data_IF_480105492292
#
_entry.id   IF_480105492292
#
_cell.length_a   1.000
_cell.length_b   1.000
_cell.length_c   1.000
_cell.angle_alpha   90.00
_cell.angle_beta   90.00
_cell.angle_gamma   90.00
#
_symmetry.space_group_name_H-M   'P 1'
#
loop_
_entity.id
_entity.type
_entity.pdbx_description
1 polymer ?
#
# COMPACT_ATOMS: atom_id res chain seq x y z
N UNK A 1 -2.81 -10.50 -9.02
CA UNK A 1 -1.47 -9.50 -8.09
C UNK A 1 -2.74 -8.99 -6.67
N UNK A 2 -2.39 -9.64 -6.13
CA UNK A 2 -3.14 -9.57 -4.36
C UNK A 2 -2.25 -8.24 -3.92
N UNK A 3 -2.72 -7.03 -3.90
CA UNK A 3 -1.81 -5.57 -3.66
C UNK A 3 -3.05 -4.69 -3.52
N UNK A 4 -3.54 -4.54 -2.01
CA UNK A 4 -4.38 -3.25 -1.65
C UNK A 4 -3.67 -2.04 -1.06
N UNK A 5 -3.78 -1.07 -1.84
CA UNK A 5 -3.83 0.57 -1.72
C UNK A 5 -4.69 0.95 -0.52
N UNK A 6 -4.72 1.85 0.36
CA UNK A 6 -5.80 2.00 1.41
C UNK A 6 -5.50 3.82 1.08
N UNK A 7 -6.21 4.77 1.25
CA UNK A 7 -6.33 6.07 1.00
C UNK A 7 -6.87 6.61 2.06
N UNK A 8 -6.38 7.55 2.85
CA UNK A 8 -7.54 8.07 3.73
C UNK A 8 -8.41 9.29 3.39
N UNK A 9 -8.18 9.86 2.12
CA UNK A 9 -9.38 10.55 1.59
C UNK A 9 -11.03 10.33 1.74
N UNK A 10 -12.01 10.99 2.04
CA UNK A 10 -13.15 10.51 2.45
C UNK A 10 -14.19 10.74 0.77
N UNK A 11 -13.33 11.38 -0.78
CA UNK A 11 -14.08 11.11 -1.44
C UNK A 11 -13.65 10.69 -2.59
N UNK A 12 -12.61 9.21 -2.58
CA UNK A 12 -11.95 8.54 -3.63
C UNK A 12 -11.68 7.48 -2.89
N UNK A 13 -12.38 6.76 -2.17
CA UNK A 13 -12.51 5.51 -1.70
C UNK A 13 -13.22 4.63 -2.98
N UNK A 14 -12.92 5.03 -4.23
CA UNK A 14 -13.38 4.49 -5.51
C UNK A 14 -12.39 3.74 -6.18
N UNK A 15 -12.48 2.51 -5.52
CA UNK A 15 -12.67 0.83 -6.11
C UNK A 15 -12.24 0.09 -4.82
N UNK A 16 -13.17 -1.04 -5.04
CA UNK A 16 -12.76 -2.32 -4.09
C UNK A 16 -11.82 -3.50 -4.13
N UNK A 17 -10.99 -2.98 -2.80
CA UNK A 17 -10.44 -4.03 -2.37
C UNK A 17 -10.00 -5.24 -3.37
N UNK A 18 -10.71 -5.38 -4.35
CA UNK A 18 -10.29 -6.64 -5.53
C UNK A 18 -11.12 -6.06 -6.85
N UNK A 19 -10.99 -5.34 -7.35
CA UNK A 19 -11.64 -4.62 -8.67
C UNK A 19 -10.71 -5.48 -9.82
N UNK A 20 -10.88 -6.44 -10.25
CA UNK A 20 -10.28 -6.83 -11.85
C UNK A 20 -11.02 -5.75 -12.86
N UNK A 21 -11.82 -5.28 -12.91
CA UNK A 21 -12.35 -4.16 -13.86
C UNK A 21 -11.75 -3.11 -13.52
N UNK A 22 -10.92 -2.47 -12.67
CA UNK A 22 -10.54 -0.99 -12.64
C UNK A 22 -8.92 -1.45 -12.87
N UNK A 23 -8.61 -2.94 -12.50
CA UNK A 23 -7.34 -3.29 -13.37
C UNK A 23 -7.19 -3.52 -15.03
N UNK A 24 -8.48 -3.67 -15.72
CA UNK A 24 -8.47 -4.00 -17.18
C UNK A 24 -9.18 -2.47 -17.41
N UNK A 25 -9.73 -1.85 -16.45
CA UNK A 25 -10.20 -0.44 -17.07
C UNK A 25 -8.69 0.57 -17.47
N UNK A 26 -7.40 0.49 -16.51
CA UNK A 26 -6.54 1.27 -16.07
C UNK A 26 -5.30 0.56 -17.72
N UNK A 27 -5.70 -0.68 -18.16
CA UNK A 27 -4.83 -1.14 -19.30
C UNK A 27 -4.94 -0.45 -20.45
N UNK A 28 -6.28 0.39 -20.45
CA UNK A 28 -6.90 1.70 -21.48
C UNK A 28 -5.94 2.67 -21.46
N UNK A 29 -5.43 3.05 -20.46
CA UNK A 29 -4.73 4.23 -20.01
C UNK A 29 -3.14 3.89 -20.66
N UNK A 30 -2.31 5.20 -21.28
CA UNK A 30 -0.81 5.03 -21.37
C UNK A 30 -0.31 4.96 -19.88
N UNK A 31 0.90 4.15 -20.06
CA UNK A 31 1.55 4.02 -19.16
C UNK A 31 2.02 5.03 -18.27
N UNK A 32 2.58 6.38 -18.63
CA UNK A 32 2.59 7.63 -18.54
C UNK A 32 1.61 8.40 -17.46
N UNK A 33 0.48 8.52 -18.10
CA UNK A 33 -0.77 8.86 -17.44
C UNK A 33 -0.94 7.56 -15.99
N UNK A 34 -1.29 6.66 -16.29
CA UNK A 34 -0.96 5.52 -14.79
C UNK A 34 0.09 6.34 -13.60
N UNK A 35 1.41 6.08 -14.59
CA UNK A 35 2.78 6.68 -13.42
C UNK A 35 2.00 8.09 -12.74
N UNK A 36 1.84 9.10 -14.16
CA UNK A 36 1.54 10.61 -13.35
C UNK A 36 0.09 10.70 -12.02
N UNK A 37 -0.74 10.22 -13.01
CA UNK A 37 -1.72 9.92 -11.81
C UNK A 37 -1.57 9.19 -9.97
N UNK A 38 -0.77 8.09 -10.53
CA UNK A 38 -0.26 7.09 -9.48
C UNK A 38 0.69 8.16 -8.27
N UNK A 39 1.93 8.76 -9.06
CA UNK A 39 2.76 9.57 -8.11
C UNK A 39 2.01 10.69 -7.80
N UNK A 40 0.81 11.24 -8.36
CA UNK A 40 0.58 12.65 -7.35
C UNK A 40 -0.50 12.01 -6.36
N UNK A 41 -0.98 10.46 -6.33
CA UNK A 41 -2.03 10.38 -5.37
C UNK A 41 -1.09 10.29 -4.18
N UNK A 42 0.00 9.47 -4.54
CA UNK A 42 1.52 9.35 -3.37
C UNK A 42 1.99 10.59 -2.60
N UNK A 43 1.67 12.03 -3.53
CA UNK A 43 2.53 12.90 -3.34
C UNK A 43 1.21 13.70 -2.40
N UNK A 44 0.09 13.33 -2.40
CA UNK A 44 -1.55 14.10 -1.95
C UNK A 44 -1.91 13.16 -0.48
N UNK A 45 -1.62 12.03 -0.63
CA UNK A 45 -1.81 11.05 0.21
C UNK A 45 -1.40 11.58 1.93
N UNK A 46 -2.60 11.18 2.92
CA UNK A 46 -1.59 11.89 4.62
C UNK A 46 -0.74 10.44 4.98
N UNK A 47 -1.54 8.99 4.72
CA UNK A 47 -0.48 7.94 4.89
C UNK A 47 -0.62 7.11 4.02
N UNK A 48 0.32 6.69 3.05
CA UNK A 48 0.18 5.44 2.55
C UNK A 48 -0.05 3.74 3.29
N UNK A 49 -0.64 3.27 2.66
CA UNK A 49 -1.13 1.59 3.54
C UNK A 49 -1.27 0.90 2.01
N UNK A 50 -0.46 -0.68 2.07
CA UNK A 50 -0.19 -0.89 1.06
C UNK A 50 -0.37 -2.53 1.77
N UNK A 51 -0.86 -3.36 0.92
CA UNK A 51 -1.29 -5.06 1.28
C UNK A 51 0.47 -5.34 0.38
N UNK A 52 1.33 -6.61 0.87
CA UNK A 52 3.04 -6.28 0.08
C UNK A 52 2.62 -8.35 0.17
N UNK A 53 1.89 -8.89 0.15
CA UNK A 53 2.60 -10.50 0.26
C UNK A 53 2.74 -10.52 -1.12
N UNK A 54 2.02 -10.17 -2.03
CA UNK A 54 2.43 -10.50 -3.72
C UNK A 54 4.14 -9.93 -3.71
N UNK A 55 4.95 -10.36 -4.19
CA UNK A 55 5.81 -9.68 -4.99
C UNK A 55 5.19 -8.90 -6.07
N UNK A 56 5.27 -7.40 -6.08
CA UNK A 56 5.16 -6.78 -6.94
C UNK A 56 6.29 -5.73 -6.91
N UNK A 57 6.74 -5.17 -8.05
CA UNK A 57 7.80 -4.37 -8.72
C UNK A 57 7.17 -2.84 -8.06
N UNK A 58 6.12 -2.73 -8.63
CA UNK A 58 5.22 -1.36 -8.53
C UNK A 58 5.28 -1.19 -6.93
N UNK A 59 4.56 -2.15 -5.98
CA UNK A 59 4.85 -1.23 -4.86
C UNK A 59 5.55 -1.24 -4.14
N UNK A 60 6.99 -2.27 -4.90
CA UNK A 60 7.87 -1.68 -4.03
C UNK A 60 9.01 -0.16 -4.39
N UNK A 61 8.55 0.37 -5.56
CA UNK A 61 8.68 1.28 -6.55
C UNK A 61 8.23 2.43 -5.84
N UNK A 62 6.73 2.12 -5.22
CA UNK A 62 5.58 3.22 -4.62
C UNK A 62 6.11 3.55 -2.76
N UNK A 63 6.14 2.54 -2.25
CA UNK A 63 7.02 2.46 -1.33
C UNK A 63 8.28 3.10 -1.13
N UNK A 64 9.21 2.53 -1.86
CA UNK A 64 10.84 3.36 -2.05
C UNK A 64 10.39 4.89 -1.93
N UNK A 65 9.55 5.48 -3.04
CA UNK A 65 9.29 6.91 -3.43
C UNK A 65 8.85 7.50 -2.36
N UNK A 66 7.86 6.84 -1.22
CA UNK A 66 6.73 7.38 -0.26
C UNK A 66 8.22 7.61 0.89
N UNK A 67 8.43 6.74 1.27
CA UNK A 67 9.94 6.51 2.24
C UNK A 67 11.02 7.57 2.16
N UNK A 68 11.25 7.48 0.61
CA UNK A 68 13.09 8.47 0.31
C UNK A 68 12.62 9.62 0.00
N UNK A 69 10.82 9.98 -0.48
CA UNK A 69 11.03 11.43 -0.59
C UNK A 69 10.00 12.61 -0.39
N UNK A 70 9.34 11.59 1.20
CA UNK A 70 8.29 12.28 1.87
C UNK A 70 8.71 11.63 3.11
N UNK A 71 8.40 12.79 4.08
CA UNK A 71 8.28 12.40 5.45
C UNK A 71 7.17 11.45 5.98
N UNK A 72 6.22 11.12 4.71
CA UNK A 72 4.43 10.35 5.48
C UNK A 72 5.00 9.51 5.90
N UNK A 73 3.28 8.63 6.56
CA UNK A 73 3.65 7.80 7.09
C UNK A 73 3.37 6.62 6.42
N UNK A 74 3.90 5.52 6.41
CA UNK A 74 3.75 4.08 5.65
C UNK A 74 3.44 2.82 6.63
N UNK A 75 2.24 2.22 6.27
CA UNK A 75 2.14 0.96 6.58
C UNK A 75 1.94 -0.52 5.75
N UNK A 76 2.35 -0.87 5.87
CA UNK A 76 2.98 -2.08 4.81
C UNK A 76 1.95 -3.61 5.99
N UNK A 77 0.89 -4.11 5.38
CA UNK A 77 0.29 -5.71 5.62
C UNK A 77 0.69 -6.62 4.96
N UNK A 78 1.19 -7.73 6.00
CA UNK A 78 1.14 -8.74 5.04
C UNK A 78 0.12 -10.02 5.80
N UNK A 79 0.18 -11.15 4.65
CA UNK A 79 -0.57 -12.07 5.47
C UNK A 79 1.18 -12.88 6.04
N UNK A 80 0.83 -13.23 7.10
CA UNK A 80 2.07 -14.22 7.93
C UNK A 80 2.20 -15.62 7.02
N UNK A 81 1.57 -16.01 6.71
CA UNK A 81 1.76 -17.44 5.57
C UNK A 81 2.63 -17.10 4.33
N UNK A 82 2.26 -15.51 3.88
CA UNK A 82 3.42 -15.18 2.39
C UNK A 82 4.47 -14.60 3.18
N UNK A 83 5.05 -14.27 3.92
CA UNK A 83 6.31 -13.99 4.48
C UNK A 83 7.81 -14.33 3.65
N UNK A 84 7.43 -15.59 3.57
CA UNK A 84 8.85 -16.21 3.10
C UNK A 84 9.20 -15.56 1.26
N UNK A 85 7.88 -15.42 1.10
CA UNK A 85 7.97 -15.07 -0.58
C UNK A 85 8.14 -13.47 -0.74
N UNK A 86 7.88 -12.86 0.16
CA UNK A 86 7.81 -11.22 0.43
C UNK A 86 9.61 -10.75 -0.12
N UNK A 87 9.67 -9.46 -0.56
CA UNK A 87 11.04 -9.05 -0.86
C UNK A 87 11.56 -8.44 0.61
N UNK A 88 12.66 -9.18 0.59
CA UNK A 88 13.47 -8.96 1.70
C UNK A 88 13.88 -7.21 2.17
N UNK A 89 13.92 -6.72 1.03
CA UNK A 89 13.77 -5.44 0.93
C UNK A 89 12.31 -4.79 1.93
N UNK A 90 11.22 -5.44 1.81
CA UNK A 90 10.38 -5.04 2.57
C UNK A 90 10.25 -5.43 3.73
N UNK A 91 10.72 -6.84 4.67
CA UNK A 91 10.85 -7.42 5.98
C UNK A 91 11.93 -7.01 6.51
N UNK A 92 12.92 -6.97 5.67
CA UNK A 92 14.02 -5.96 6.17
C UNK A 92 14.02 -4.11 6.32
N UNK A 93 12.99 -3.70 5.95
CA UNK A 93 12.71 -2.22 6.35
C UNK A 93 12.63 -1.80 7.84
N UNK A 94 13.45 -1.16 8.17
CA UNK A 94 13.37 -0.67 9.06
C UNK A 94 13.70 1.05 9.29
N UNK A 95 12.68 1.88 8.40
CA UNK A 95 12.83 3.23 7.95
C UNK A 95 11.50 3.51 9.29
N UNK A 96 11.87 4.76 10.33
CA UNK A 96 11.13 4.71 11.42
C UNK A 96 9.62 4.97 10.80
N UNK A 97 9.40 5.71 9.53
CA UNK A 97 8.21 6.33 9.04
C UNK A 97 7.60 4.80 8.51
N UNK A 98 7.43 3.48 8.51
CA UNK A 98 7.82 2.62 8.04
C UNK A 98 6.77 1.55 9.29
N UNK A 99 5.99 1.15 9.15
CA UNK A 99 4.78 -0.09 9.60
C UNK A 99 4.71 -1.28 8.97
N UNK A 100 5.44 -2.05 9.48
CA UNK A 100 5.21 -3.95 8.85
C UNK A 100 4.18 -4.63 9.96
N UNK A 101 3.09 -4.66 9.07
CA UNK A 101 2.26 -5.25 10.21
C UNK A 101 1.79 -6.80 9.61
N UNK A 102 2.37 -7.80 10.14
CA UNK A 102 1.40 -9.12 9.72
C UNK A 102 -0.08 -9.44 10.30
N UNK A 103 -0.93 -9.88 9.43
CA UNK A 103 -2.30 -10.78 9.59
C UNK A 103 -2.10 -11.81 9.31
N UNK A 104 -2.59 -12.75 9.85
CA UNK A 104 -3.69 -14.26 10.19
C UNK A 104 -4.79 -14.20 9.06
N UNK A 105 -5.60 -13.34 8.96
CA UNK A 105 -7.34 -13.09 8.26
C UNK A 105 -7.53 -11.55 7.76
N UNK A 106 -7.56 -11.78 6.81
CA UNK A 106 -8.21 -10.61 5.94
C UNK A 106 -8.85 -9.49 6.80
N UNK A 107 -9.80 -10.17 7.48
CA UNK A 107 -10.77 -9.29 8.05
C UNK A 107 -10.50 -8.76 9.67
N UNK A 108 -8.85 -8.88 9.80
CA UNK A 108 -8.09 -8.03 10.58
C UNK A 108 -7.79 -7.25 10.33
N UNK A 109 -7.76 -6.55 9.04
CA UNK A 109 -7.49 -5.36 8.51
C UNK A 109 -7.90 -4.51 9.15
N UNK A 110 -9.40 -4.00 9.20
CA UNK A 110 -9.30 -2.57 9.39
C UNK A 110 -9.61 -2.70 11.24
N UNK A 111 -9.62 -3.49 11.93
CA UNK A 111 -8.96 -3.17 13.33
C UNK A 111 -7.61 -3.39 13.86
N UNK A 112 -6.57 -3.97 12.34
CA UNK A 112 -5.10 -3.33 12.83
C UNK A 112 -4.78 -2.05 12.49
N UNK A 113 -5.35 -1.34 11.26
CA UNK A 113 -5.49 -0.31 10.70
C UNK A 113 -5.88 0.71 11.86
N UNK A 114 -6.89 0.39 12.28
CA UNK A 114 -7.45 1.54 13.32
C UNK A 114 -6.49 2.04 14.73
N UNK A 115 -5.64 0.53 15.20
CA UNK A 115 -4.58 0.35 16.21
C UNK A 115 -3.61 1.34 15.37
N UNK A 116 -3.18 0.97 14.11
CA UNK A 116 -1.88 2.12 13.55
C UNK A 116 -2.42 3.11 13.82
N UNK A 117 -3.25 3.44 13.86
CA UNK A 117 -3.92 5.54 13.76
C UNK A 117 -4.02 5.71 14.90
N UNK A 118 -4.39 4.81 15.88
CA UNK A 118 -4.34 5.39 17.67
C UNK A 118 -3.23 5.41 18.37
N UNK A 119 -1.86 4.67 17.58
CA UNK A 119 -0.26 4.95 18.00
C UNK A 119 -0.14 6.08 17.72
N UNK A 120 -0.69 6.92 17.44
CA UNK A 120 -0.15 8.58 16.70
C UNK A 120 -0.61 9.16 17.18
N UNK A 121 -1.84 9.23 18.61
CA UNK A 121 -2.63 10.45 18.83
C UNK A 121 -1.74 10.34 20.26
#
# INVERSE_FOLDING_TARGET
MRGIVLRSRPQEASSPLFDLSAWEADRRKSPQEIFARDMNWLAECDVFVAEVSGSSFGLGFETGYVLGSTAKKTILFYERGAESRISLLITGNTHPNCSLVPYDRTEDLPALLADQRALRS
#
